data_IF_158489072439
#
_entry.id   IF_158489072439
#
_cell.length_a   1.000
_cell.length_b   1.000
_cell.length_c   1.000
_cell.angle_alpha   90.00
_cell.angle_beta   90.00
_cell.angle_gamma   90.00
#
_symmetry.space_group_name_H-M   'P 1'
#
loop_
_entity.id
_entity.type
_entity.pdbx_description
1 polymer ?
#
# COMPACT_ATOMS: atom_id res chain seq x y z
N UNK A 1 -7.96 -36.08 34.71
CA UNK A 1 -8.06 -35.18 35.96
C UNK A 1 -9.48 -34.66 35.30
N UNK A 2 -10.83 -35.39 34.44
CA UNK A 2 -11.56 -34.82 33.93
C UNK A 2 -12.49 -34.24 34.49
N UNK A 3 -12.95 -32.91 33.48
CA UNK A 3 -13.56 -32.08 33.53
C UNK A 3 -15.32 -32.33 33.08
N UNK A 4 -16.41 -32.44 33.83
CA UNK A 4 -17.46 -33.34 33.04
C UNK A 4 -18.06 -32.38 32.25
N UNK A 5 -18.17 -31.20 32.28
CA UNK A 5 -18.59 -30.47 31.03
C UNK A 5 -17.60 -29.78 30.17
N UNK A 6 -16.05 -29.84 30.00
CA UNK A 6 -14.96 -29.48 29.48
C UNK A 6 -14.83 -28.02 30.13
N UNK A 7 -13.37 -27.96 29.56
CA UNK A 7 -12.39 -26.51 30.13
C UNK A 7 -13.19 -25.68 29.07
N UNK A 8 -12.95 -24.31 28.85
CA UNK A 8 -12.49 -23.57 27.87
C UNK A 8 -10.94 -23.68 26.95
N UNK A 9 -11.45 -23.93 25.65
CA UNK A 9 -10.43 -24.33 25.35
C UNK A 9 -10.45 -23.70 23.57
N UNK A 10 -11.14 -22.67 23.13
CA UNK A 10 -11.56 -21.74 22.57
C UNK A 10 -9.47 -20.65 22.16
N UNK A 11 -8.95 -21.30 21.13
CA UNK A 11 -7.86 -20.59 20.99
C UNK A 11 -8.23 -18.64 20.32
N UNK A 12 -7.92 -17.70 19.62
CA UNK A 12 -7.74 -16.18 19.89
C UNK A 12 -7.91 -16.89 18.41
N UNK A 13 -8.31 -15.37 17.63
CA UNK A 13 -8.62 -15.43 16.42
C UNK A 13 -7.29 -14.66 15.97
N UNK A 14 -6.83 -14.83 14.45
CA UNK A 14 -5.56 -14.48 14.29
C UNK A 14 -5.45 -13.24 13.79
N UNK A 15 -4.68 -11.93 13.47
CA UNK A 15 -4.17 -10.91 13.14
C UNK A 15 -5.03 -10.58 11.83
N UNK A 16 -5.53 -9.41 11.66
CA UNK A 16 -5.98 -9.44 9.73
C UNK A 16 -4.04 -9.33 9.02
N UNK A 17 -3.91 -9.14 8.42
CA UNK A 17 -2.81 -8.58 7.29
C UNK A 17 -2.57 -7.02 7.38
N UNK A 18 -1.14 -7.11 7.39
CA UNK A 18 -1.12 -5.44 7.65
C UNK A 18 -1.21 -4.78 5.78
N UNK A 19 -1.01 -3.26 5.58
CA UNK A 19 -0.53 -2.98 4.18
C UNK A 19 0.16 -2.37 4.19
N UNK A 20 1.23 -2.73 3.32
CA UNK A 20 2.70 -2.62 3.38
C UNK A 20 2.57 -0.97 1.95
N UNK A 21 3.65 -0.44 1.95
CA UNK A 21 4.58 0.34 0.54
C UNK A 21 5.31 -0.06 0.75
N UNK A 22 5.92 -0.23 -0.71
CA UNK A 22 7.51 -0.64 -1.39
C UNK A 22 7.47 0.38 -2.50
N UNK A 23 8.76 1.14 -2.17
CA UNK A 23 9.20 1.86 -3.57
C UNK A 23 9.87 0.89 -4.42
N UNK A 24 9.98 1.21 -5.71
CA UNK A 24 10.58 0.27 -6.88
C UNK A 24 10.63 1.14 -7.68
N UNK A 25 12.38 1.36 -8.18
CA UNK A 25 12.56 1.58 -9.58
C UNK A 25 12.15 0.68 -10.74
N UNK A 26 11.53 -0.12 -11.06
CA UNK A 26 10.97 -0.90 -11.95
C UNK A 26 9.50 0.00 -12.46
N UNK A 27 9.09 0.50 -12.05
CA UNK A 27 7.49 1.14 -12.03
C UNK A 27 8.05 3.10 -12.36
N UNK A 28 7.34 2.72 -13.66
CA UNK A 28 7.43 4.67 -13.73
C UNK A 28 5.68 5.05 -13.89
N UNK A 29 5.29 4.57 -13.60
CA UNK A 29 4.06 4.99 -13.62
C UNK A 29 2.60 4.50 -12.61
N UNK A 30 1.54 5.26 -12.05
CA UNK A 30 0.34 4.50 -11.24
C UNK A 30 -0.48 4.09 -12.04
N UNK A 31 -0.40 3.38 -13.23
CA UNK A 31 -1.75 3.51 -14.11
C UNK A 31 -2.51 2.44 -13.87
N UNK A 32 -1.58 1.11 -12.60
CA UNK A 32 -1.91 0.36 -12.34
C UNK A 32 -3.11 0.64 -11.28
N UNK A 33 -3.01 1.81 -10.64
CA UNK A 33 -4.06 2.16 -9.68
C UNK A 33 -4.79 2.72 -10.01
N UNK A 34 -5.46 3.21 -11.42
CA UNK A 34 -6.31 3.56 -12.23
C UNK A 34 -7.65 2.37 -12.61
N UNK A 35 -6.89 1.71 -12.97
CA UNK A 35 -8.20 0.06 -12.87
C UNK A 35 -8.23 -0.17 -11.45
N UNK A 36 -7.03 -0.47 -10.57
CA UNK A 36 -7.66 -1.69 -9.32
C UNK A 36 -7.20 -0.29 -8.33
N UNK A 37 -8.59 -0.18 -8.05
CA UNK A 37 -8.80 0.95 -7.03
C UNK A 37 -9.08 0.46 -5.46
N UNK A 38 -9.04 -0.97 -5.33
CA UNK A 38 -9.55 -1.22 -4.09
C UNK A 38 -8.48 -2.18 -3.57
N UNK A 39 -7.65 -2.55 -2.59
CA UNK A 39 -7.07 -3.08 -2.16
C UNK A 39 -7.23 -3.67 -0.49
N UNK A 40 -7.42 -4.60 -0.74
CA UNK A 40 -7.60 -5.32 0.76
C UNK A 40 -7.02 -6.70 1.31
N UNK A 41 -6.11 -6.42 2.33
CA UNK A 41 -5.29 -7.70 3.24
C UNK A 41 -6.23 -8.64 3.76
N UNK A 42 -5.81 -9.78 3.86
CA UNK A 42 -7.11 -11.13 4.20
C UNK A 42 -7.29 -11.30 5.77
N UNK A 43 -7.98 -11.27 6.06
CA UNK A 43 -8.35 -11.21 7.43
C UNK A 43 -7.75 -12.26 7.79
N UNK A 44 -7.66 -12.52 9.24
CA UNK A 44 -6.95 -13.54 10.46
C UNK A 44 -7.89 -14.79 10.22
N UNK A 45 -7.75 -15.78 10.30
CA UNK A 45 -8.68 -16.73 10.67
C UNK A 45 -9.09 -16.90 11.96
N UNK A 46 -10.42 -17.70 12.41
CA UNK A 46 -10.92 -17.68 14.23
C UNK A 46 -9.90 -18.83 14.52
N UNK A 47 -9.88 -18.50 16.20
CA UNK A 47 -9.24 -19.87 16.73
C UNK A 47 -10.13 -21.03 16.55
N UNK A 48 -9.48 -22.34 16.88
CA UNK A 48 -10.63 -23.39 17.11
C UNK A 48 -9.97 -23.90 18.93
N UNK A 49 -10.73 -25.02 18.94
CA UNK A 49 -11.12 -25.57 19.97
C UNK A 49 -9.20 -26.51 20.39
N UNK A 50 -9.16 -26.66 21.84
CA UNK A 50 -7.90 -27.23 22.31
C UNK A 50 -6.30 -26.22 21.57
N UNK A 51 -6.96 -24.67 22.50
CA UNK A 51 -6.03 -23.33 22.73
C UNK A 51 -5.67 -23.17 21.31
N UNK A 52 -5.83 -23.45 19.84
CA UNK A 52 -5.45 -23.54 18.72
C UNK A 52 -5.37 -22.11 18.12
N UNK A 53 -5.12 -20.88 18.22
CA UNK A 53 -4.48 -19.55 17.71
C UNK A 53 -4.89 -19.92 16.17
N UNK A 54 -5.67 -18.49 15.52
CA UNK A 54 -6.47 -18.79 14.33
C UNK A 54 -4.72 -17.79 13.18
N UNK A 55 -4.90 -18.21 12.05
CA UNK A 55 -3.56 -18.20 11.43
C UNK A 55 -3.91 -16.53 11.42
N UNK A 56 -2.67 -15.96 11.24
CA UNK A 56 -2.80 -13.95 10.77
C UNK A 56 -3.38 -14.67 9.13
N UNK A 57 -3.70 -12.85 8.76
CA UNK A 57 -4.13 -12.95 7.38
C UNK A 57 -2.73 -12.58 6.92
N UNK A 58 -2.83 -13.03 5.69
CA UNK A 58 -1.53 -12.45 4.57
C UNK A 58 -1.94 -10.83 4.55
N UNK A 59 -0.75 -10.26 4.40
CA UNK A 59 -0.40 -8.98 4.15
C UNK A 59 -0.27 -8.77 3.07
N UNK A 60 -0.57 -7.75 2.17
CA UNK A 60 -0.84 -7.15 1.24
C UNK A 60 1.03 -5.88 0.48
N UNK A 61 1.69 -5.84 -0.13
CA UNK A 61 2.52 -5.09 -0.53
C UNK A 61 2.48 -4.65 -1.56
N UNK A 62 1.82 -2.74 -1.80
CA UNK A 62 1.67 -1.98 -2.28
C UNK A 62 3.24 -1.50 -3.57
N UNK A 63 3.93 -1.78 -4.27
CA UNK A 63 4.17 -1.36 -5.12
C UNK A 63 4.16 0.14 -5.95
N UNK A 64 5.20 1.35 -5.36
CA UNK A 64 4.76 2.52 -6.10
C UNK A 64 6.06 3.03 -6.79
N UNK A 65 6.37 3.46 -7.58
CA UNK A 65 6.88 4.40 -8.21
C UNK A 65 7.91 5.44 -7.14
N UNK A 66 9.06 5.29 -7.53
CA UNK A 66 10.05 6.29 -6.39
C UNK A 66 9.48 7.62 -6.99
N UNK A 67 9.93 8.42 -6.05
CA UNK A 67 8.91 10.40 -6.15
C UNK A 67 7.14 10.04 -6.22
N UNK A 68 6.45 9.00 -5.45
CA UNK A 68 5.44 9.00 -4.83
C UNK A 68 5.12 9.35 -3.40
N UNK A 69 4.19 11.08 -3.63
CA UNK A 69 3.72 11.27 -2.79
C UNK A 69 2.27 10.50 -2.19
N UNK A 70 2.07 10.17 -1.33
CA UNK A 70 0.82 9.68 -0.33
C UNK A 70 0.16 10.31 0.29
N UNK A 71 -1.24 10.43 0.06
CA UNK A 71 -1.91 11.54 0.58
C UNK A 71 -3.11 10.58 1.26
N UNK A 72 -3.49 10.87 2.85
CA UNK A 72 -4.98 10.63 3.35
C UNK A 72 -5.38 11.56 3.86
N UNK A 73 -6.62 11.73 3.43
CA UNK A 73 -7.95 13.01 3.88
C UNK A 73 -6.77 14.13 3.37
N UNK A 74 -6.50 14.60 2.32
CA UNK A 74 -5.72 15.38 1.92
C UNK A 74 -4.31 15.89 2.87
N UNK A 75 -3.79 15.15 3.71
CA UNK A 75 -2.56 15.12 4.73
C UNK A 75 -1.32 14.53 3.89
N UNK A 76 -0.34 15.03 3.66
CA UNK A 76 0.55 14.68 3.61
C UNK A 76 1.51 13.34 4.15
N UNK A 77 1.26 12.01 4.01
CA UNK A 77 1.46 10.89 5.09
C UNK A 77 3.38 10.27 4.84
N UNK A 78 3.45 10.08 3.66
CA UNK A 78 4.88 9.68 3.10
C UNK A 78 4.79 10.03 1.94
N UNK A 79 6.83 10.49 1.87
CA UNK A 79 6.91 10.31 0.10
C UNK A 79 8.03 9.05 0.34
N UNK A 80 7.37 8.91 -0.95
CA UNK A 80 8.37 7.42 -1.44
C UNK A 80 9.96 7.32 -2.07
N UNK A 81 10.73 8.24 -1.23
CA UNK A 81 12.08 8.48 -1.80
C UNK A 81 13.17 7.12 -1.82
N UNK A 82 12.81 6.03 -1.08
CA UNK A 82 13.34 4.90 -1.14
C UNK A 82 13.00 3.60 -1.52
N UNK A 83 13.68 2.47 -1.94
CA UNK A 83 13.17 1.29 -2.39
C UNK A 83 12.43 0.00 -0.71
N UNK A 84 12.78 1.07 0.38
CA UNK A 84 12.17 0.84 1.51
C UNK A 84 10.95 0.07 1.83
N UNK A 85 10.61 -0.98 2.72
CA UNK A 85 9.19 -1.58 2.62
C UNK A 85 8.71 -1.11 3.97
N UNK A 86 7.48 0.06 3.95
CA UNK A 86 7.14 0.48 5.11
C UNK A 86 5.91 0.28 5.54
N UNK A 87 5.29 0.20 6.92
CA UNK A 87 3.64 -0.25 6.96
C UNK A 87 2.79 1.23 7.07
N UNK A 88 1.71 1.08 6.08
CA UNK A 88 0.65 2.22 5.66
C UNK A 88 0.05 1.93 6.73
N UNK A 89 -1.13 0.89 6.87
CA UNK A 89 -2.13 0.38 7.46
C UNK A 89 -1.87 -0.98 8.24
N UNK A 90 -2.14 -0.86 9.77
CA UNK A 90 -1.75 -2.52 10.43
C UNK A 90 -3.01 -2.81 10.72
N UNK A 91 -3.05 -4.26 10.15
CA UNK A 91 -3.81 -5.01 10.07
C UNK A 91 -5.18 -4.84 11.80
N UNK A 92 -6.09 -5.54 11.64
CA UNK A 92 -7.35 -5.53 13.07
C UNK A 92 -6.57 -6.84 14.25
N UNK A 93 -6.62 -6.34 15.14
CA UNK A 93 -5.74 -7.39 16.28
C UNK A 93 -7.11 -8.46 16.49
N UNK A 94 -6.38 -9.63 16.50
CA UNK A 94 -7.68 -10.93 16.60
C UNK A 94 -8.07 -10.90 17.90
N UNK A 95 -9.28 -11.16 17.92
CA UNK A 95 -10.21 -11.16 19.73
C UNK A 95 -9.11 -12.67 20.20
N UNK A 96 -10.04 -12.27 21.66
CA UNK A 96 -9.50 -13.02 22.61
C UNK A 96 -10.68 -14.60 22.41
N UNK A 97 -10.10 -15.87 22.54
CA UNK A 97 -10.68 -16.84 23.13
C UNK A 97 -11.01 -16.97 24.21
N UNK A 98 -11.85 -17.47 24.43
CA UNK A 98 -12.79 -18.32 26.04
C UNK A 98 -11.72 -18.54 26.97
N UNK A 99 -11.09 -19.29 26.70
CA UNK A 99 -9.32 -19.98 27.55
C UNK A 99 -8.69 -18.35 28.50
N UNK A 100 -8.96 -17.46 27.79
CA UNK A 100 -8.32 -15.76 28.04
C UNK A 100 -9.29 -15.59 29.34
N UNK A 101 -10.53 -15.75 29.14
CA UNK A 101 -11.03 -15.68 30.32
C UNK A 101 -11.74 -16.17 31.55
N UNK A 102 -11.24 -17.32 31.13
CA UNK A 102 -10.56 -18.36 32.37
C UNK A 102 -9.97 -17.70 34.14
N UNK A 103 -11.22 -18.08 35.48
CA UNK A 103 -10.40 -17.12 36.62
C UNK A 103 -10.75 -18.37 37.61
N UNK A 104 -10.70 -18.10 38.93
CA UNK A 104 -10.89 -19.09 40.24
C UNK A 104 -12.38 -19.24 39.93
N UNK A 105 -13.49 -18.29 40.09
CA UNK A 105 -14.89 -18.23 39.98
C UNK A 105 -15.50 -18.54 38.80
N UNK A 106 -14.61 -18.04 37.77
CA UNK A 106 -15.06 -18.17 36.51
C UNK A 106 -14.31 -19.80 35.61
N UNK A 107 -14.34 -21.16 35.98
CA UNK A 107 -13.61 -21.93 35.15
C UNK A 107 -14.07 -22.61 34.06
N UNK A 108 -15.48 -22.11 33.43
CA UNK A 108 -15.74 -22.17 32.23
C UNK A 108 -16.38 -21.46 31.25
N UNK A 109 -15.72 -20.27 30.96
CA UNK A 109 -16.02 -18.84 30.77
C UNK A 109 -16.49 -19.28 29.45
N UNK A 110 -17.58 -18.67 28.62
CA UNK A 110 -18.15 -18.65 27.58
C UNK A 110 -18.22 -17.54 26.85
N UNK A 111 -17.63 -16.49 27.34
CA UNK A 111 -17.24 -14.98 27.01
C UNK A 111 -15.90 -14.99 25.69
N UNK A 112 -16.11 -14.64 24.82
CA UNK A 112 -14.93 -13.91 23.97
C UNK A 112 -15.40 -12.74 23.42
N UNK A 113 -13.83 -11.55 22.90
CA UNK A 113 -13.85 -10.88 22.38
C UNK A 113 -14.02 -10.78 21.04
N UNK A 114 -14.94 -10.22 20.04
CA UNK A 114 -14.63 -9.85 18.84
C UNK A 114 -13.10 -9.38 18.25
N UNK A 115 -12.70 -9.40 16.77
CA UNK A 115 -11.75 -9.49 16.46
C UNK A 115 -11.55 -7.52 16.61
N UNK A 116 -10.57 -6.90 16.32
CA UNK A 116 -10.16 -5.50 16.26
C UNK A 116 -10.70 -5.17 14.42
N UNK A 117 -11.19 -4.17 13.94
CA UNK A 117 -11.55 -3.80 13.29
C UNK A 117 -10.35 -3.00 12.11
N UNK A 118 -10.11 -3.53 10.84
CA UNK A 118 -8.78 -3.22 10.11
C UNK A 118 -9.28 -1.64 9.74
N UNK A 119 -7.88 -0.76 9.71
CA UNK A 119 -8.35 0.75 9.38
C UNK A 119 -8.51 0.65 7.92
N UNK A 120 -9.24 1.65 7.88
CA UNK A 120 -9.97 1.48 5.88
C UNK A 120 -9.68 3.22 5.82
N UNK A 121 -8.93 3.56 4.68
CA UNK A 121 -9.03 5.14 4.05
C UNK A 121 -8.75 4.88 2.60
N UNK A 122 -9.57 6.03 2.23
CA UNK A 122 -9.33 6.63 0.59
C UNK A 122 -7.84 7.20 0.78
N UNK A 123 -7.01 6.76 -0.21
CA UNK A 123 -5.44 7.05 -0.18
C UNK A 123 -5.38 7.64 -1.91
N UNK A 124 -4.41 8.75 -2.21
CA UNK A 124 -4.65 9.60 -3.15
C UNK A 124 -2.56 9.54 -3.34
N UNK A 125 -2.31 8.64 -4.49
CA UNK A 125 -0.84 8.87 -5.09
C UNK A 125 -0.51 9.57 -5.97
N UNK A 126 0.12 10.41 -5.60
CA UNK A 126 0.54 11.43 -6.49
C UNK A 126 1.98 11.80 -7.25
N UNK A 127 2.05 11.07 -8.28
CA UNK A 127 3.62 10.58 -8.95
C UNK A 127 4.16 12.08 -9.22
N UNK A 128 5.37 12.52 -8.69
CA UNK A 128 6.49 13.63 -8.84
C UNK A 128 7.08 13.27 -10.16
N UNK A 129 6.70 13.74 -11.11
CA UNK A 129 7.24 13.07 -12.45
C UNK A 129 8.68 14.23 -12.86
N UNK A 130 9.87 13.39 -12.06
CA UNK A 130 11.36 14.02 -12.37
C UNK A 130 11.49 13.75 -13.71
N UNK A 131 12.14 14.96 -14.43
CA UNK A 131 13.06 14.57 -15.92
C UNK A 131 14.47 15.18 -15.41
N UNK A 132 15.36 13.73 -15.41
CA UNK A 132 16.53 13.97 -15.63
C UNK A 132 17.16 15.15 -16.88
N UNK A 133 16.73 15.73 -17.27
CA UNK A 133 16.78 16.72 -18.13
C UNK A 133 15.80 17.45 -18.87
N UNK A 134 16.13 19.00 -18.94
CA UNK A 134 14.70 19.97 -18.99
C UNK A 134 15.53 20.81 -20.47
N UNK A 135 14.84 21.23 -21.15
CA UNK A 135 15.04 21.67 -22.35
C UNK A 135 14.38 23.61 -22.14
N UNK A 136 14.98 24.47 -22.33
CA UNK A 136 14.64 25.53 -22.00
C UNK A 136 15.19 26.45 -23.26
N UNK A 137 14.27 27.00 -23.63
CA UNK A 137 14.50 28.13 -24.69
C UNK A 137 13.18 28.93 -25.16
N UNK A 138 13.36 30.01 -25.69
CA UNK A 138 12.57 30.72 -26.65
C UNK A 138 11.16 29.78 -27.60
N UNK A 139 10.10 30.25 -27.23
CA UNK A 139 9.08 29.98 -28.18
C UNK A 139 9.24 29.86 -29.58
N UNK A 140 9.49 28.68 -30.70
CA UNK A 140 9.25 28.05 -31.51
C UNK A 140 11.35 27.92 -31.76
N UNK A 141 12.00 27.69 -30.64
CA UNK A 141 13.29 27.47 -30.99
C UNK A 141 13.56 26.24 -30.98
N UNK A 142 12.16 24.96 -31.74
CA UNK A 142 12.85 23.58 -31.82
C UNK A 142 12.15 22.66 -30.96
N UNK A 143 12.64 23.27 -29.82
CA UNK A 143 12.43 22.20 -28.48
C UNK A 143 11.61 20.95 -28.77
N UNK A 144 10.32 21.40 -29.38
CA UNK A 144 9.12 20.03 -29.66
C UNK A 144 9.42 19.35 -30.56
N UNK A 145 10.33 20.06 -32.02
CA UNK A 145 10.92 18.99 -32.58
C UNK A 145 12.57 18.35 -32.35
N UNK A 146 12.96 18.85 -31.51
CA UNK A 146 14.41 18.32 -31.12
C UNK A 146 13.52 16.80 -30.11
N UNK A 147 12.32 17.36 -29.36
CA UNK A 147 12.08 16.04 -28.36
C UNK A 147 11.49 15.31 -29.18
N UNK A 148 10.49 15.32 -30.20
CA UNK A 148 10.29 14.07 -31.72
C UNK A 148 11.02 13.48 -32.45
N UNK A 149 12.35 13.96 -32.54
CA UNK A 149 13.54 13.36 -33.29
C UNK A 149 14.42 12.21 -32.46
N UNK A 150 14.54 12.64 -31.28
CA UNK A 150 15.57 12.25 -30.23
C UNK A 150 14.30 11.20 -29.26
N UNK A 151 12.78 11.36 -28.69
CA UNK A 151 11.78 10.49 -28.33
C UNK A 151 11.68 9.44 -29.42
N UNK A 152 11.37 8.13 -28.57
CA UNK A 152 11.52 6.71 -28.94
C UNK A 152 9.73 6.64 -28.95
N UNK A 153 9.20 7.64 -27.90
CA UNK A 153 7.41 7.48 -27.59
C UNK A 153 6.88 8.56 -27.90
N UNK A 154 5.83 8.87 -28.45
CA UNK A 154 4.99 10.33 -28.63
C UNK A 154 5.19 10.66 -27.38
N UNK A 155 5.37 12.51 -27.32
CA UNK A 155 5.79 13.45 -26.37
C UNK A 155 4.27 13.09 -25.50
N UNK A 156 4.07 12.75 -24.82
CA UNK A 156 3.19 13.56 -23.00
C UNK A 156 2.59 14.55 -23.35
N UNK A 157 1.60 15.11 -23.37
CA UNK A 157 1.52 16.85 -22.58
C UNK A 157 0.78 16.47 -20.92
N UNK A 158 1.44 16.79 -19.99
CA UNK A 158 0.92 16.88 -18.67
C UNK A 158 0.59 18.15 -18.00
N UNK A 159 -0.35 18.36 -17.81
CA UNK A 159 -0.76 19.32 -16.64
C UNK A 159 0.16 19.57 -15.17
N UNK A 160 0.84 20.23 -15.09
CA UNK A 160 1.77 20.66 -13.95
C UNK A 160 0.96 22.20 -13.23
N UNK A 161 0.83 21.75 -12.07
CA UNK A 161 0.76 22.72 -11.27
C UNK A 161 1.52 24.30 -11.39
N UNK A 162 1.93 25.04 -11.84
CA UNK A 162 2.81 26.24 -11.51
C UNK A 162 3.64 26.29 -13.61
N UNK A 163 3.24 25.71 -13.99
CA UNK A 163 3.68 26.38 -15.60
C UNK A 163 2.62 26.77 -16.15
N UNK A 164 2.51 27.98 -16.84
CA UNK A 164 1.91 29.03 -17.49
C UNK A 164 2.09 28.29 -19.23
N UNK A 165 2.56 26.55 -19.57
CA UNK A 165 2.83 26.04 -20.94
C UNK A 165 3.13 24.90 -20.54
N UNK A 166 2.17 23.90 -21.52
CA UNK A 166 2.04 22.54 -21.09
C UNK A 166 3.19 22.04 -21.42
N UNK A 167 3.92 21.71 -20.12
CA UNK A 167 5.44 20.65 -20.60
C UNK A 167 4.76 19.64 -21.28
N UNK A 168 6.11 19.40 -22.41
CA UNK A 168 6.37 18.24 -23.17
C UNK A 168 6.85 17.33 -22.52
N UNK A 169 6.71 16.01 -22.29
CA UNK A 169 7.85 14.68 -21.87
C UNK A 169 7.91 13.63 -22.81
N UNK A 170 9.20 13.50 -23.40
CA UNK A 170 9.81 12.50 -24.50
C UNK A 170 10.41 11.16 -23.23
N UNK A 171 10.60 10.05 -23.31
CA UNK A 171 11.30 9.18 -22.97
C UNK A 171 13.04 9.09 -24.30
N UNK A 172 14.24 9.06 -23.72
CA UNK A 172 15.35 8.66 -24.49
C UNK A 172 16.00 7.58 -24.35
N UNK A 173 16.38 6.76 -25.21
CA UNK A 173 17.22 5.19 -24.95
C UNK A 173 18.49 5.69 -25.09
N UNK A 174 19.71 5.64 -24.01
CA UNK A 174 20.93 5.75 -24.33
C UNK A 174 21.55 4.25 -23.88
N UNK A 175 21.80 3.37 -25.00
CA UNK A 175 22.15 2.00 -25.07
C UNK A 175 21.17 1.32 -24.29
N UNK A 176 21.39 0.67 -23.36
CA UNK A 176 20.51 -0.51 -22.61
C UNK A 176 19.63 0.14 -21.38
N UNK A 177 20.01 1.67 -21.38
CA UNK A 177 19.25 2.26 -19.81
C UNK A 177 17.80 3.27 -20.73
N UNK A 178 16.99 3.58 -20.09
CA UNK A 178 16.39 4.54 -20.61
C UNK A 178 16.37 5.66 -19.41
N UNK A 179 16.85 7.25 -19.71
CA UNK A 179 16.91 8.31 -19.14
C UNK A 179 15.79 9.36 -19.53
#
# INVERSE_FOLDING_TARGET
KFIEFGGPDGGNGGKGGDIFIKGTKSLNTLVDYRFQKHFKAKKGRHGSGRNRTGAAGQDITLKLPLGTEIFIENELIADVISTDKFLLFPGGKGGLGNINFKSSTNRAPRKTTPGGKGKEAEVFFKLKLLADIGLVGLPNAGKSSLLRSISAAKPKVADYPFTTLEPKLGVIRIGDDEA
#
